data_IF_567162990697
#
_entry.id   IF_567162990697
#
_cell.length_a   1.000
_cell.length_b   1.000
_cell.length_c   1.000
_cell.angle_alpha   90.00
_cell.angle_beta   90.00
_cell.angle_gamma   90.00
#
_symmetry.space_group_name_H-M   'P 1'
#
loop_
_entity.id
_entity.type
_entity.pdbx_description
1 polymer ?
#
# COMPACT_ATOMS: atom_id res chain seq x y z
N UNK A 1 -7.02 -18.08 2.09
CA UNK A 1 -7.98 -19.03 3.09
C UNK A 1 -9.26 -19.85 2.42
N UNK A 2 -9.38 -20.39 2.71
CA UNK A 2 -10.46 -21.74 1.94
C UNK A 2 -11.97 -21.02 2.52
N UNK A 3 -12.02 -19.83 1.89
CA UNK A 3 -13.74 -19.18 2.40
C UNK A 3 -13.96 -18.80 1.12
N UNK A 4 -15.62 -18.49 1.57
CA UNK A 4 -16.33 -17.87 0.30
C UNK A 4 -15.89 -16.17 0.40
N UNK A 5 -15.30 -15.85 -0.33
CA UNK A 5 -15.39 -14.70 -0.92
C UNK A 5 -15.59 -13.92 -1.97
N UNK A 6 -15.96 -13.05 -2.01
CA UNK A 6 -16.64 -12.25 -3.19
C UNK A 6 -15.81 -10.48 -2.52
N UNK A 7 -15.67 -9.98 -3.76
CA UNK A 7 -15.21 -8.32 -3.53
C UNK A 7 -16.68 -7.57 -3.13
N UNK A 8 -16.29 -6.77 -1.97
CA UNK A 8 -17.33 -6.22 -0.92
C UNK A 8 -18.11 -5.32 -2.07
N UNK A 9 -17.92 -4.63 -2.70
CA UNK A 9 -18.65 -3.88 -3.67
C UNK A 9 -19.79 -4.14 -4.14
N UNK A 10 -19.72 -5.98 -4.61
CA UNK A 10 -21.00 -6.47 -5.15
C UNK A 10 -21.86 -7.04 -4.43
N UNK A 11 -21.84 -6.78 -2.53
CA UNK A 11 -22.13 -7.48 -1.20
C UNK A 11 -23.24 -6.10 -0.69
N UNK A 12 -24.44 -6.51 -0.05
CA UNK A 12 -25.19 -5.58 0.65
C UNK A 12 -23.84 -5.52 2.34
N UNK A 13 -24.18 -3.93 2.67
CA UNK A 13 -23.59 -3.86 4.26
C UNK A 13 -23.62 -4.96 5.09
N UNK A 14 -25.06 -5.81 5.24
CA UNK A 14 -25.06 -6.95 5.83
C UNK A 14 -23.94 -8.19 5.63
N UNK A 15 -23.90 -8.80 4.28
CA UNK A 15 -23.21 -9.45 3.65
C UNK A 15 -21.42 -9.35 3.67
N UNK A 16 -21.49 -7.88 3.55
CA UNK A 16 -19.91 -7.58 3.75
C UNK A 16 -19.59 -7.67 5.47
N UNK A 17 -20.14 -7.70 6.43
CA UNK A 17 -20.63 -7.52 7.71
C UNK A 17 -19.95 -9.15 8.33
N UNK A 18 -21.36 -10.13 7.56
CA UNK A 18 -20.76 -11.78 7.62
C UNK A 18 -19.41 -11.81 7.04
N UNK A 19 -19.39 -11.73 5.76
CA UNK A 19 -17.95 -12.23 5.07
C UNK A 19 -16.64 -11.68 6.22
N UNK A 20 -16.62 -10.41 6.96
CA UNK A 20 -15.68 -9.75 7.58
C UNK A 20 -15.17 -10.63 8.68
N UNK A 21 -16.32 -11.08 9.39
CA UNK A 21 -16.69 -11.93 10.47
C UNK A 21 -16.29 -13.45 10.24
N UNK A 22 -16.38 -13.91 8.97
CA UNK A 22 -15.82 -15.14 8.51
C UNK A 22 -14.14 -15.52 8.04
N UNK A 23 -13.79 -14.45 7.67
CA UNK A 23 -12.60 -13.82 7.23
C UNK A 23 -11.94 -14.26 8.52
N UNK A 24 -12.30 -13.25 9.43
CA UNK A 24 -11.67 -12.99 11.06
C UNK A 24 -12.18 -14.52 12.01
N UNK A 25 -12.80 -15.34 12.13
CA UNK A 25 -12.87 -16.76 12.56
C UNK A 25 -11.64 -17.61 12.00
N UNK A 26 -11.81 -17.51 10.44
CA UNK A 26 -10.71 -18.52 10.08
C UNK A 26 -9.03 -18.36 10.09
N UNK A 27 -9.05 -16.95 10.39
CA UNK A 27 -7.78 -16.09 10.29
C UNK A 27 -7.27 -16.10 11.96
N UNK A 28 -8.35 -16.03 12.94
CA UNK A 28 -8.21 -16.92 14.61
C UNK A 28 -7.97 -18.12 14.56
N UNK A 29 -8.87 -19.03 14.02
CA UNK A 29 -8.74 -20.98 14.10
C UNK A 29 -7.25 -21.08 13.46
N UNK A 30 -6.74 -20.77 12.05
CA UNK A 30 -5.35 -20.77 11.90
C UNK A 30 -4.44 -20.25 12.76
N UNK A 31 -4.66 -19.05 13.33
CA UNK A 31 -3.45 -18.73 14.25
C UNK A 31 -3.51 -19.44 15.65
N UNK A 32 -4.56 -19.96 15.95
CA UNK A 32 -4.57 -20.85 17.04
C UNK A 32 -3.83 -22.01 17.08
N UNK A 33 -4.02 -22.84 15.59
CA UNK A 33 -3.87 -24.34 15.65
C UNK A 33 -2.20 -24.21 15.08
N UNK A 34 -1.43 -23.65 14.36
CA UNK A 34 0.03 -22.77 14.25
C UNK A 34 0.70 -22.87 15.75
N UNK A 35 0.15 -22.05 16.44
CA UNK A 35 0.59 -21.57 17.19
C UNK A 35 1.54 -20.79 17.96
N UNK A 36 1.20 -19.72 18.89
CA UNK A 36 1.84 -18.26 18.92
C UNK A 36 3.15 -18.48 19.58
N UNK A 37 4.04 -19.38 19.59
CA UNK A 37 5.15 -19.58 19.95
C UNK A 37 6.24 -20.17 18.90
N UNK A 38 5.79 -20.24 17.83
CA UNK A 38 6.22 -20.45 16.74
C UNK A 38 5.81 -19.85 14.87
N UNK A 39 4.90 -18.41 15.39
CA UNK A 39 4.74 -17.25 14.75
C UNK A 39 4.79 -15.57 15.39
N UNK A 40 5.69 -15.14 13.94
CA UNK A 40 4.89 -13.27 14.60
C UNK A 40 3.82 -12.86 13.75
N UNK A 41 2.84 -12.66 14.19
CA UNK A 41 1.80 -11.82 13.33
C UNK A 41 2.40 -10.51 12.62
N UNK A 42 2.29 -9.96 11.46
CA UNK A 42 2.80 -8.98 10.69
C UNK A 42 1.35 -8.15 10.18
N UNK A 43 0.37 -8.56 9.36
CA UNK A 43 -0.87 -8.45 9.30
C UNK A 43 -1.57 -9.78 9.16
N UNK A 44 -2.70 -9.36 10.03
CA UNK A 44 -4.51 -9.87 9.40
C UNK A 44 -5.12 -8.75 8.93
N UNK A 45 -5.59 -8.98 7.35
CA UNK A 45 -6.55 -8.67 6.18
C UNK A 45 -7.75 -8.48 6.84
N UNK A 46 -8.41 -7.57 7.05
CA UNK A 46 -9.56 -7.45 7.31
C UNK A 46 -10.87 -8.11 6.01
N UNK A 47 -10.08 -7.63 5.13
CA UNK A 47 -11.26 -7.29 3.70
C UNK A 47 -10.59 -8.33 2.89
N UNK A 48 -9.45 -9.12 3.11
CA UNK A 48 -8.91 -10.22 2.26
C UNK A 48 -8.49 -11.27 3.11
N UNK A 49 -8.84 -12.10 2.78
CA UNK A 49 -9.04 -13.73 3.56
C UNK A 49 -7.06 -14.39 3.40
N UNK A 50 -6.13 -13.37 4.12
CA UNK A 50 -5.27 -13.49 4.09
C UNK A 50 -4.33 -13.21 5.31
N UNK A 51 -3.29 -14.10 5.54
CA UNK A 51 -2.04 -13.14 6.68
C UNK A 51 -1.05 -12.83 6.34
N UNK A 52 -0.55 -12.57 6.75
CA UNK A 52 1.12 -11.75 6.50
C UNK A 52 1.55 -12.32 8.21
N UNK A 53 2.52 -13.36 7.91
CA UNK A 53 3.02 -13.58 8.86
C UNK A 53 4.76 -14.07 8.89
N UNK A 54 5.42 -13.90 9.79
CA UNK A 54 6.44 -14.57 10.24
C UNK A 54 6.81 -16.02 11.11
N UNK A 55 7.26 -17.07 10.18
CA UNK A 55 7.16 -18.28 11.01
C UNK A 55 8.03 -19.42 10.83
N UNK A 56 8.32 -19.43 11.84
CA UNK A 56 9.92 -20.95 11.58
C UNK A 56 9.16 -22.64 10.85
N UNK A 57 10.19 -23.40 10.99
CA UNK A 57 10.05 -24.61 10.18
C UNK A 57 9.01 -25.09 10.82
N UNK A 58 8.47 -25.04 12.36
CA UNK A 58 7.53 -26.05 12.34
C UNK A 58 6.10 -25.41 12.38
N UNK A 59 6.39 -23.99 12.31
CA UNK A 59 4.87 -23.56 12.18
C UNK A 59 4.46 -23.27 10.62
N UNK A 60 5.35 -23.30 10.08
CA UNK A 60 5.53 -23.53 8.30
C UNK A 60 4.73 -25.23 7.89
N UNK A 61 5.40 -25.87 8.48
CA UNK A 61 5.19 -27.40 8.19
C UNK A 61 3.56 -27.11 8.96
N UNK A 62 2.80 -26.90 10.14
CA UNK A 62 1.50 -26.64 10.74
C UNK A 62 0.52 -26.05 9.49
N UNK A 63 0.96 -25.06 8.74
CA UNK A 63 0.59 -24.04 8.03
C UNK A 63 0.20 -25.21 6.28
N UNK A 64 1.58 -25.84 6.07
CA UNK A 64 1.06 -26.80 4.90
C UNK A 64 0.15 -27.69 5.01
N UNK A 65 0.19 -28.27 6.24
CA UNK A 65 -0.45 -29.24 6.73
C UNK A 65 -2.22 -28.72 7.25
N UNK A 66 -2.52 -27.75 7.23
CA UNK A 66 -3.56 -26.84 7.77
C UNK A 66 -4.95 -26.91 6.53
N UNK A 67 -5.62 -27.58 6.53
CA UNK A 67 -7.07 -27.84 5.31
C UNK A 67 -7.74 -26.33 5.00
N UNK A 68 -7.76 -25.64 5.77
CA UNK A 68 -7.98 -24.26 5.70
C UNK A 68 -7.54 -23.00 4.98
N UNK A 69 -5.67 -23.71 4.66
CA UNK A 69 -5.21 -22.69 4.00
C UNK A 69 -4.90 -23.39 2.61
N UNK A 70 -5.39 -22.56 2.02
CA UNK A 70 -5.43 -22.78 0.27
C UNK A 70 -4.25 -22.36 -0.20
N UNK A 71 -3.45 -21.95 -0.28
CA UNK A 71 -2.07 -21.14 -0.59
C UNK A 71 -1.05 -20.78 0.08
N UNK A 72 0.19 -20.65 0.11
CA UNK A 72 1.42 -20.08 1.32
C UNK A 72 2.24 -19.68 0.03
N UNK A 73 2.68 -17.91 -0.42
CA UNK A 73 3.36 -17.61 -0.94
C UNK A 73 4.77 -16.57 0.05
N UNK A 74 5.93 -16.81 -0.60
CA UNK A 74 7.27 -16.40 0.12
C UNK A 74 7.20 -14.87 -0.32
N UNK A 75 7.42 -13.84 0.90
CA UNK A 75 7.06 -12.95 0.96
C UNK A 75 8.44 -11.71 0.28
N UNK A 76 8.32 -11.16 -1.09
CA UNK A 76 9.35 -10.66 -1.53
C UNK A 76 9.55 -9.25 -1.79
N UNK A 77 10.30 -8.78 -1.69
CA UNK A 77 11.13 -6.92 -2.21
C UNK A 77 10.64 -6.86 -3.76
N UNK A 78 9.96 -6.34 -4.17
CA UNK A 78 9.42 -5.58 -5.48
C UNK A 78 10.19 -3.86 -5.57
N UNK A 79 10.68 -3.77 -6.36
CA UNK A 79 11.50 -2.54 -6.89
C UNK A 79 10.39 -1.95 -7.87
N UNK A 80 10.49 -0.39 -7.25
CA UNK A 80 9.26 0.50 -8.56
C UNK A 80 9.60 0.31 -9.43
N UNK A 81 8.74 0.26 -10.58
CA UNK A 81 8.87 0.22 -11.74
C UNK A 81 8.27 1.14 -12.47
N UNK A 82 9.02 1.79 -14.07
CA UNK A 82 8.32 3.07 -13.68
C UNK A 82 8.67 2.67 -16.06
N UNK A 83 7.51 2.99 -16.49
CA UNK A 83 7.45 2.98 -17.76
C UNK A 83 6.41 4.56 -18.36
N UNK A 84 7.36 4.91 -19.16
CA UNK A 84 6.48 6.47 -19.82
C UNK A 84 5.30 6.70 -19.82
N UNK A 85 5.02 7.94 -19.30
CA UNK A 85 3.40 7.41 -19.11
C UNK A 85 2.29 9.15 -20.59
N UNK A 86 2.99 10.38 -19.99
CA UNK A 86 2.31 11.53 -20.50
C UNK A 86 2.26 11.37 -21.67
N UNK A 87 2.79 11.04 -22.76
CA UNK A 87 2.81 10.86 -24.59
C UNK A 87 1.57 9.75 -25.10
N UNK A 88 0.89 9.46 -23.76
CA UNK A 88 0.17 8.49 -24.93
C UNK A 88 -1.53 8.28 -24.50
N UNK A 89 -1.79 9.25 -23.28
CA UNK A 89 -3.02 9.20 -23.05
C UNK A 89 -3.99 10.44 -23.25
N UNK A 90 -4.02 11.15 -24.50
CA UNK A 90 -4.52 12.20 -24.40
C UNK A 90 -5.70 13.25 -23.31
N UNK A 91 -4.65 13.07 -22.45
CA UNK A 91 -5.34 14.00 -21.12
C UNK A 91 -5.77 14.81 -21.39
N UNK A 92 -4.81 15.96 -22.10
CA UNK A 92 -5.54 17.46 -22.61
C UNK A 92 -6.99 17.28 -23.20
N UNK A 93 -7.33 16.60 -24.05
CA UNK A 93 -8.77 16.57 -24.63
C UNK A 93 -9.46 16.23 -23.88
N UNK A 94 -9.16 14.77 -22.55
CA UNK A 94 -10.52 15.17 -21.47
C UNK A 94 -10.56 16.35 -20.60
N UNK A 95 -9.22 17.11 -20.51
CA UNK A 95 -9.81 18.46 -19.58
C UNK A 95 -10.34 19.32 -20.48
N UNK A 96 -10.22 19.47 -21.58
CA UNK A 96 -10.57 20.70 -22.53
C UNK A 96 -12.57 20.27 -22.53
N UNK A 97 -12.94 19.10 -22.46
CA UNK A 97 -14.01 18.39 -22.38
C UNK A 97 -14.58 18.81 -21.15
N UNK A 98 -13.83 19.17 -19.92
CA UNK A 98 -14.89 19.37 -18.33
C UNK A 98 -14.19 17.98 -17.68
N UNK A 99 -13.62 17.47 -18.30
CA UNK A 99 -13.26 16.34 -17.14
C UNK A 99 -12.02 16.24 -16.44
N UNK A 100 -12.49 16.95 -14.96
CA UNK A 100 -10.89 17.55 -14.36
C UNK A 100 -10.82 16.72 -13.02
N UNK A 101 -11.74 15.54 -13.13
CA UNK A 101 -11.57 14.81 -11.57
C UNK A 101 -11.86 15.83 -10.32
N UNK A 102 -12.58 16.45 -10.43
CA UNK A 102 -12.77 17.30 -9.29
C UNK A 102 -13.91 16.55 -8.74
N UNK A 103 -13.44 16.45 -7.24
CA UNK A 103 -14.42 16.20 -5.74
C UNK A 103 -13.84 14.36 -6.24
N UNK A 104 -13.08 14.03 -6.47
CA UNK A 104 -12.52 12.84 -6.91
C UNK A 104 -11.38 12.49 -5.64
N UNK A 105 -10.48 11.46 -5.03
CA UNK A 105 -9.28 11.31 -4.70
C UNK A 105 -9.01 9.82 -5.32
N UNK A 106 -7.60 9.95 -5.31
CA UNK A 106 -7.08 8.79 -5.74
C UNK A 106 -5.52 8.35 -4.82
N UNK A 107 -6.19 7.09 -4.44
CA UNK A 107 -4.53 6.57 -3.19
C UNK A 107 -3.48 5.93 -4.58
N UNK A 108 -2.66 6.48 -4.33
CA UNK A 108 -1.05 6.03 -4.78
C UNK A 108 -0.30 5.21 -3.54
N UNK A 109 -0.08 4.07 -3.96
CA UNK A 109 0.70 3.28 -3.15
C UNK A 109 2.11 3.10 -3.80
N UNK A 110 3.25 3.97 -3.23
CA UNK A 110 4.52 3.98 -3.97
C UNK A 110 5.35 4.97 -2.55
N UNK A 111 6.80 5.06 -3.04
CA UNK A 111 7.31 5.71 -2.51
C UNK A 111 7.85 6.72 -1.23
N UNK A 112 6.18 7.29 -1.44
CA UNK A 112 5.65 8.42 -0.56
C UNK A 112 5.76 9.66 -1.55
N UNK A 113 5.60 11.22 -1.25
CA UNK A 113 5.52 12.33 -2.28
C UNK A 113 6.09 13.55 -1.65
N UNK A 114 6.90 14.05 -2.21
CA UNK A 114 6.69 15.46 -2.03
C UNK A 114 6.09 16.29 -1.79
N UNK A 115 5.17 16.43 -0.83
CA UNK A 115 3.97 17.12 -1.08
C UNK A 115 4.20 18.98 -1.10
N UNK A 116 5.33 19.13 -0.62
CA UNK A 116 5.65 20.43 -0.85
C UNK A 116 5.38 21.28 -2.09
N UNK A 117 6.42 19.75 -3.39
CA UNK A 117 6.08 20.70 -4.51
C UNK A 117 5.22 20.96 -4.73
N UNK A 118 5.16 22.09 -5.65
CA UNK A 118 4.22 23.16 -6.37
C UNK A 118 2.88 22.63 -6.86
N UNK A 119 2.78 21.36 -7.55
CA UNK A 119 1.97 20.13 -8.11
C UNK A 119 1.08 20.05 -7.15
N UNK A 120 1.33 20.12 -6.06
CA UNK A 120 0.35 19.96 -5.16
C UNK A 120 0.14 20.72 -3.63
N UNK A 121 1.09 21.33 -3.61
CA UNK A 121 1.06 22.74 -2.48
C UNK A 121 0.57 23.68 -2.65
N UNK A 122 0.12 24.17 -3.94
CA UNK A 122 -0.64 25.29 -4.66
C UNK A 122 -2.39 25.04 -3.91
N UNK A 123 -2.76 24.09 -4.34
CA UNK A 123 -4.15 23.79 -4.08
C UNK A 123 -4.32 22.41 -2.66
N UNK A 124 -2.69 22.23 -1.86
CA UNK A 124 -3.30 21.10 -1.25
C UNK A 124 -3.94 19.46 -1.23
N UNK A 125 -3.36 19.64 -2.53
CA UNK A 125 -4.12 18.11 -3.21
C UNK A 125 -3.83 16.83 -2.82
N UNK A 126 -2.63 17.00 -1.59
CA UNK A 126 -2.42 15.70 -0.17
C UNK A 126 -3.03 15.80 0.55
N UNK A 127 -4.48 15.16 0.09
CA UNK A 127 -5.82 15.14 1.38
C UNK A 127 -5.32 13.88 2.53
N UNK A 128 -4.60 12.93 2.16
CA UNK A 128 -4.67 11.72 2.99
C UNK A 128 -3.26 11.01 2.93
N UNK A 129 -2.45 10.41 4.31
CA UNK A 129 -1.04 10.36 4.21
C UNK A 129 -1.11 9.08 5.13
N UNK A 130 -0.18 8.27 4.41
CA UNK A 130 0.13 6.90 5.06
C UNK A 130 1.50 6.09 4.97
N UNK A 131 1.96 5.64 6.22
CA UNK A 131 3.25 4.89 5.75
C UNK A 131 3.36 3.51 6.00
N UNK A 132 3.84 2.36 5.26
CA UNK A 132 4.08 1.54 5.43
C UNK A 132 5.30 0.73 5.10
N UNK A 133 6.65 0.78 6.23
CA UNK A 133 7.57 0.08 5.25
C UNK A 133 8.05 -0.72 6.73
N UNK A 134 8.68 -1.72 6.40
CA UNK A 134 9.20 -2.77 7.42
C UNK A 134 10.97 -3.12 7.50
N UNK A 135 10.95 -2.79 9.00
CA UNK A 135 12.30 -3.02 9.72
C UNK A 135 12.72 -4.71 9.25
N UNK A 136 12.29 -5.16 8.63
CA UNK A 136 12.99 -6.85 8.40
C UNK A 136 14.52 -7.08 8.15
N UNK A 137 15.11 -7.75 9.11
CA UNK A 137 16.48 -7.68 8.84
C UNK A 137 17.14 -8.67 7.99
N UNK A 138 16.14 -9.84 7.54
CA UNK A 138 16.76 -11.09 6.41
C UNK A 138 16.91 -9.94 5.11
N UNK A 139 15.94 -8.44 5.07
CA UNK A 139 16.11 -7.86 4.30
C UNK A 139 17.17 -6.71 4.14
N UNK A 140 18.45 -6.59 5.28
CA UNK A 140 18.47 -5.42 6.25
C UNK A 140 17.75 -4.10 5.24
N UNK A 141 16.55 -3.97 5.73
CA UNK A 141 15.55 -3.03 5.47
C UNK A 141 15.31 -1.67 6.99
N UNK A 142 15.54 -0.96 6.70
CA UNK A 142 15.15 0.20 7.41
C UNK A 142 13.65 1.11 7.40
N UNK A 143 12.98 0.91 8.06
CA UNK A 143 11.63 1.99 8.00
C UNK A 143 11.76 3.15 7.65
N UNK A 144 11.36 3.32 6.56
CA UNK A 144 11.30 4.65 5.99
C UNK A 144 10.76 5.74 7.07
N UNK A 145 9.49 5.14 7.47
CA UNK A 145 8.26 6.29 8.06
C UNK A 145 8.94 6.53 9.42
N UNK A 146 7.41 7.70 9.59
CA UNK A 146 8.42 8.62 10.70
C UNK A 146 8.49 7.72 11.99
N UNK A 147 9.36 8.03 12.64
CA UNK A 147 9.96 7.58 14.06
C UNK A 147 10.54 6.26 13.84
N UNK A 148 10.86 5.60 12.58
CA UNK A 148 11.07 4.13 11.95
C UNK A 148 10.29 2.84 12.62
N UNK A 149 8.88 3.97 12.66
CA UNK A 149 7.82 2.41 12.74
C UNK A 149 7.41 1.65 11.51
N UNK A 150 6.71 0.72 11.78
CA UNK A 150 6.23 -0.27 10.68
C UNK A 150 5.41 0.27 9.60
N UNK A 151 4.35 1.07 10.29
CA UNK A 151 2.78 1.54 10.11
C UNK A 151 2.72 3.13 10.63
N UNK A 152 2.50 3.78 10.06
CA UNK A 152 1.32 4.90 10.53
C UNK A 152 0.73 5.77 9.54
N UNK A 153 -0.25 6.61 9.96
CA UNK A 153 -1.03 7.22 9.30
C UNK A 153 -1.14 8.89 9.93
N UNK A 154 -0.31 9.46 10.71
CA UNK A 154 0.02 10.55 11.19
C UNK A 154 0.51 11.53 10.12
N UNK A 155 0.69 12.92 9.86
CA UNK A 155 0.39 13.68 9.52
C UNK A 155 2.12 13.72 9.25
N UNK A 156 2.41 13.91 7.71
CA UNK A 156 3.66 13.78 7.54
C UNK A 156 4.31 12.13 7.25
N UNK A 157 3.52 11.24 7.38
CA UNK A 157 3.55 9.54 6.69
C UNK A 157 3.48 9.17 5.38
N UNK A 158 2.87 10.27 4.67
CA UNK A 158 2.95 10.35 3.24
C UNK A 158 4.43 10.81 2.42
N UNK A 159 5.39 11.39 3.31
CA UNK A 159 6.61 12.11 2.87
C UNK A 159 7.28 10.98 1.61
N UNK A 160 8.22 11.84 0.81
CA UNK A 160 8.94 11.04 0.48
C UNK A 160 10.57 10.19 0.83
N UNK A 161 10.96 9.03 0.39
CA UNK A 161 11.75 8.93 1.38
C UNK A 161 13.23 8.99 1.06
N UNK A 162 13.32 10.33 0.19
CA UNK A 162 14.75 10.84 -0.32
C UNK A 162 15.44 10.94 0.59
N UNK A 163 15.16 11.55 1.78
CA UNK A 163 16.02 12.11 3.48
C UNK A 163 16.31 10.79 3.71
N UNK A 164 15.18 10.27 3.59
CA UNK A 164 15.68 8.78 4.90
C UNK A 164 17.08 7.82 3.88
N UNK A 165 17.19 7.74 2.90
CA UNK A 165 18.19 7.45 1.54
C UNK A 165 19.20 8.15 1.47
N UNK A 166 19.49 9.11 2.11
CA UNK A 166 20.48 9.88 1.87
C UNK A 166 21.54 9.15 2.46
N UNK A 167 22.40 9.50 1.45
CA UNK A 167 23.72 8.36 0.94
C UNK A 167 23.97 7.62 0.26
N UNK A 168 22.93 7.43 -0.43
CA UNK A 168 22.57 5.61 -0.87
C UNK A 168 21.86 6.81 -2.31
N UNK A 169 22.48 6.90 -3.41
CA UNK A 169 21.76 7.89 -4.91
C UNK A 169 21.25 6.84 -5.65
N UNK A 170 20.78 5.68 -5.70
CA UNK A 170 20.05 4.63 -6.23
C UNK A 170 18.72 4.71 -5.36
N UNK A 171 18.92 4.50 -4.22
CA UNK A 171 17.56 4.43 -3.55
C UNK A 171 16.81 5.94 -3.60
N UNK A 172 17.96 7.25 -3.40
CA UNK A 172 16.68 8.57 -3.55
C UNK A 172 16.41 8.14 -4.90
N UNK A 173 16.85 8.33 -5.99
CA UNK A 173 15.90 8.37 -7.17
C UNK A 173 14.95 7.16 -7.13
N UNK A 174 14.78 6.17 -6.54
CA UNK A 174 13.85 5.14 -6.52
C UNK A 174 12.59 5.99 -5.35
N UNK A 175 13.07 6.73 -4.07
CA UNK A 175 12.57 7.61 -3.30
C UNK A 175 11.52 8.73 -4.35
N UNK A 176 11.82 8.62 -5.20
CA UNK A 176 11.45 10.13 -5.80
C UNK A 176 10.04 9.38 -6.86
N UNK A 177 9.93 8.39 -7.07
CA UNK A 177 9.12 8.24 -7.86
C UNK A 177 8.17 8.12 -7.49
N UNK A 178 6.91 7.74 -6.21
CA UNK A 178 5.95 8.14 -6.07
C UNK A 178 5.43 9.53 -6.20
N UNK A 179 6.36 10.61 -5.95
CA UNK A 179 6.13 12.14 -6.48
C UNK A 179 6.02 12.22 -7.76
N UNK A 180 6.74 11.85 -9.24
CA UNK A 180 6.59 11.67 -10.52
C UNK A 180 5.31 10.98 -10.73
N UNK A 181 4.80 9.53 -10.18
CA UNK A 181 3.72 9.38 -10.55
C UNK A 181 2.17 9.82 -9.91
N UNK A 182 2.63 10.50 -9.05
CA UNK A 182 1.47 11.34 -7.89
C UNK A 182 1.07 13.02 -9.05
N UNK A 183 2.41 13.51 -9.56
CA UNK A 183 2.24 14.36 -10.40
C UNK A 183 1.55 13.92 -11.85
N UNK A 184 1.91 12.65 -12.14
CA UNK A 184 1.17 12.36 -13.19
C UNK A 184 -0.54 12.12 -12.85
N UNK A 185 -0.66 11.72 -12.04
CA UNK A 185 -1.63 10.96 -11.84
C UNK A 185 -2.74 12.78 -11.03
N UNK A 186 -1.89 13.51 -10.71
CA UNK A 186 -3.37 14.59 -9.50
C UNK A 186 -1.97 16.00 -9.65
N UNK A 187 -0.89 15.90 -10.23
CA UNK A 187 -0.53 17.16 -10.44
C UNK A 187 -1.37 18.76 -11.01
N UNK A 188 -0.43 20.26 -10.82
CA UNK A 188 -0.81 20.64 -11.57
C UNK A 188 0.06 21.85 -12.37
N UNK A 189 -0.20 22.79 -13.49
CA UNK A 189 0.42 22.99 -13.88
C UNK A 189 0.90 24.64 -13.93
N UNK A 190 0.45 25.04 -12.63
CA UNK A 190 0.54 26.17 -12.33
C UNK A 190 -1.10 27.14 -12.74
N UNK A 191 -1.55 26.40 -13.77
CA UNK A 191 -2.80 27.19 -14.81
C UNK A 191 -4.21 27.38 -13.95
N UNK A 192 -4.14 26.41 -13.05
CA UNK A 192 -4.91 26.14 -12.27
C UNK A 192 -5.45 24.82 -11.04
N UNK A 193 -6.57 24.97 -10.76
CA UNK A 193 -6.84 23.57 -9.60
C UNK A 193 -6.60 22.20 -10.01
N UNK A 194 -6.79 22.75 -11.43
CA UNK A 194 -7.40 20.75 -12.23
C UNK A 194 -5.74 20.14 -12.77
N UNK A 195 -5.82 18.91 -13.30
CA UNK A 195 -5.05 18.21 -13.97
C UNK A 195 -4.16 18.81 -15.08
N UNK A 196 -2.95 18.45 -14.99
CA UNK A 196 -2.09 19.10 -15.89
C UNK A 196 -1.13 19.74 -15.41
#
# INVERSE_FOLDING_TARGET
FDVNFLPEGALSGFQQSLQRQDIKNVQKSILQQVGSNTIKVNAQYKYSPSLALEVDEEGLSRLLNNPQVKSIEADKLVAPIMQSSNGVIDSYEAWDTGYTGEGWTVAILDTGVDKTHPFFSTYNKVVSEACYSTNYSYYPSISVCPGGVEATTAEGSGIDCVDAAAGYSSAQEDCKHGTHVAGTAAGNDDSGPHFG
#
